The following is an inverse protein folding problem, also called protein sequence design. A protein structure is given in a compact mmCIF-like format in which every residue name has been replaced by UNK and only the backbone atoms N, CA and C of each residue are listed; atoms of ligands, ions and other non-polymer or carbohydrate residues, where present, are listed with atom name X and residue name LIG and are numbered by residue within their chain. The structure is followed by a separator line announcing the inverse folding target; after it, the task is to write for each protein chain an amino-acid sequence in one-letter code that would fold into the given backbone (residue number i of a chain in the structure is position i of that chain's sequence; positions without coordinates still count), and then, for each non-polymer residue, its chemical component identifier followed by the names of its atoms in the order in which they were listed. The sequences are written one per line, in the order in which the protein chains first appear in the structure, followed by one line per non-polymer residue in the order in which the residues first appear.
data_IF_098174414039
#
_entry.id   IF_098174414039
#
_cell.length_a   1.000
_cell.length_b   1.000
_cell.length_c   1.000
_cell.angle_alpha   90.00
_cell.angle_beta   90.00
_cell.angle_gamma   90.00
#
_symmetry.space_group_name_H-M   'P 1'
#
loop_
_entity.id
_entity.type
_entity.pdbx_description
1 polymer ?
#
# COMPACT_ATOMS: atom_id res chain seq x y z
N UNK A 1 8.24 13.00 12.28
CA UNK A 1 8.21 11.96 13.28
C UNK A 1 9.06 12.45 14.75
N UNK A 2 8.53 11.86 15.81
CA UNK A 2 9.10 12.19 16.98
C UNK A 2 10.40 10.92 17.31
N UNK A 3 11.53 11.61 18.00
CA UNK A 3 12.49 10.35 18.45
C UNK A 3 11.62 9.34 19.36
N UNK A 4 10.64 8.68 19.53
CA UNK A 4 10.38 7.85 20.61
C UNK A 4 10.38 6.24 20.36
N UNK A 5 10.27 5.50 20.43
CA UNK A 5 10.23 3.95 20.61
C UNK A 5 9.34 3.63 19.06
N UNK A 6 8.74 3.83 19.76
CA UNK A 6 6.74 3.67 18.86
C UNK A 6 6.89 3.96 17.45
N UNK A 7 7.34 5.52 17.54
CA UNK A 7 7.42 5.99 16.30
C UNK A 7 8.17 5.59 15.28
N UNK A 8 9.10 5.30 15.94
CA UNK A 8 10.58 4.70 15.10
C UNK A 8 9.89 3.08 14.23
N UNK A 9 9.55 2.32 15.35
CA UNK A 9 8.89 0.85 14.67
C UNK A 9 7.52 1.00 13.78
N UNK A 10 6.72 1.63 14.23
CA UNK A 10 5.62 1.74 13.27
C UNK A 10 5.39 2.73 11.73
N UNK A 11 7.05 3.65 12.06
CA UNK A 11 7.49 4.27 10.83
C UNK A 11 8.23 3.38 10.03
N UNK A 12 9.32 2.45 10.53
CA UNK A 12 10.09 1.35 10.04
C UNK A 12 8.69 0.76 9.09
N UNK A 13 8.05 -0.02 10.15
CA UNK A 13 6.30 -0.53 9.04
C UNK A 13 6.09 -0.22 8.18
N UNK A 14 5.48 1.05 7.93
CA UNK A 14 5.25 2.32 7.01
C UNK A 14 5.62 2.19 6.31
N UNK A 15 7.60 2.72 6.12
CA UNK A 15 8.23 2.75 5.41
C UNK A 15 8.10 1.58 4.54
N UNK A 16 8.03 0.48 4.94
CA UNK A 16 8.76 -1.09 4.16
C UNK A 16 7.25 -1.45 3.26
N UNK A 17 6.29 -0.98 3.52
CA UNK A 17 4.95 -1.49 2.94
C UNK A 17 4.79 -0.76 1.86
N UNK A 18 4.90 1.24 2.16
CA UNK A 18 4.68 1.84 0.88
C UNK A 18 5.85 2.13 0.32
N UNK A 19 6.78 1.75 0.27
CA UNK A 19 8.12 1.68 -0.66
C UNK A 19 7.49 0.05 -1.38
N UNK A 20 6.75 -0.56 -0.83
CA UNK A 20 6.87 -2.60 -1.41
C UNK A 20 5.64 -2.16 -2.41
N UNK A 21 4.69 -0.98 -2.27
CA UNK A 21 3.73 -0.90 -3.41
C UNK A 21 4.56 -0.27 -4.79
N UNK A 22 5.29 0.61 -4.56
CA UNK A 22 6.22 0.89 -6.01
C UNK A 22 6.81 -0.18 -6.73
N UNK A 23 7.93 -0.80 -5.69
CA UNK A 23 8.71 -2.00 -5.78
C UNK A 23 7.59 -3.29 -6.66
N UNK A 24 6.87 -4.00 -6.36
CA UNK A 24 5.95 -4.94 -6.57
C UNK A 24 4.96 -4.32 -7.74
N UNK A 25 4.58 -3.04 -8.04
CA UNK A 25 3.90 -2.55 -9.35
C UNK A 25 4.71 -2.91 -10.42
N UNK A 26 5.99 -1.65 -10.11
CA UNK A 26 7.47 -2.25 -10.89
C UNK A 26 7.63 -3.20 -11.62
N UNK A 27 8.10 -4.48 -10.60
CA UNK A 27 7.89 -6.03 -11.22
C UNK A 27 6.47 -6.41 -11.48
N UNK A 28 5.20 -6.14 -11.58
CA UNK A 28 4.11 -6.38 -12.20
C UNK A 28 4.09 -5.65 -13.62
N UNK A 29 4.49 -4.66 -14.02
CA UNK A 29 4.86 -4.16 -15.37
C UNK A 29 5.76 -4.80 -16.14
N UNK A 30 6.57 -6.03 -15.65
CA UNK A 30 7.50 -6.70 -16.06
C UNK A 30 7.18 -8.46 -16.14
N UNK A 31 5.89 -8.16 -15.63
CA UNK A 31 5.52 -9.83 -15.42
C UNK A 31 5.41 -10.39 -17.39
N UNK A 32 5.42 -11.42 -17.11
CA UNK A 32 5.60 -12.53 -18.42
C UNK A 32 4.20 -13.29 -18.57
N UNK A 33 3.48 -13.30 -17.88
CA UNK A 33 2.26 -14.14 -18.05
C UNK A 33 0.97 -13.02 -17.32
N UNK A 34 -0.08 -13.19 -17.84
CA UNK A 34 -1.32 -12.60 -16.90
C UNK A 34 -1.71 -12.92 -15.97
N UNK A 35 -1.15 -14.26 -15.13
CA UNK A 35 -1.10 -14.87 -14.23
C UNK A 35 -0.41 -14.55 -12.86
N UNK A 36 0.77 -14.09 -13.72
CA UNK A 36 2.38 -13.41 -13.01
C UNK A 36 1.48 -11.98 -12.68
N UNK A 37 0.74 -11.41 -13.34
CA UNK A 37 0.92 -9.74 -13.31
C UNK A 37 -0.18 -9.76 -12.14
N UNK A 38 -1.41 -10.43 -12.32
CA UNK A 38 -2.29 -10.83 -11.00
C UNK A 38 -2.07 -11.02 -9.62
N UNK A 39 -0.50 -12.22 -9.68
CA UNK A 39 -0.18 -12.25 -8.58
C UNK A 39 0.61 -11.22 -8.02
N UNK A 40 1.44 -10.13 -8.87
CA UNK A 40 2.24 -8.95 -8.62
C UNK A 40 1.03 -7.95 -7.85
N UNK A 41 0.24 -7.69 -8.43
CA UNK A 41 -1.01 -6.94 -8.42
C UNK A 41 -1.51 -7.37 -7.08
N UNK A 42 -1.72 -8.40 -6.74
CA UNK A 42 -2.23 -8.96 -5.39
C UNK A 42 -1.31 -8.20 -4.16
N UNK A 43 -0.27 -8.46 -4.30
CA UNK A 43 1.07 -8.05 -3.50
C UNK A 43 1.13 -6.53 -3.68
N UNK A 44 0.93 -5.70 -4.95
CA UNK A 44 0.44 -4.41 -4.45
C UNK A 44 -0.58 -3.81 -3.46
N UNK A 45 -1.45 -4.50 -4.07
CA UNK A 45 -2.96 -4.08 -3.47
C UNK A 45 -2.69 -4.40 -1.60
N UNK A 46 -2.12 -5.50 -0.80
CA UNK A 46 -1.79 -5.94 0.38
C UNK A 46 -1.19 -5.06 0.98
N UNK A 47 -0.10 -4.53 0.40
CA UNK A 47 1.35 -3.92 0.88
C UNK A 47 0.70 -2.06 0.80
N UNK A 48 -0.34 -1.96 -0.27
CA UNK A 48 -1.22 -0.43 -0.38
C UNK A 48 -2.20 -0.53 0.87
N UNK A 49 -3.04 -1.61 1.34
CA UNK A 49 -3.71 -1.53 2.27
C UNK A 49 -2.81 -1.79 3.47
N UNK A 50 -2.12 -2.41 3.92
CA UNK A 50 -0.73 -2.17 4.80
C UNK A 50 -0.56 -0.63 5.30
N UNK A 51 -0.05 -0.18 4.19
CA UNK A 51 0.58 1.28 3.99
C UNK A 51 -0.94 2.32 5.09
N UNK A 52 -2.01 1.88 4.52
CA UNK A 52 -3.10 2.96 5.35
C UNK A 52 -3.27 2.25 6.65
N UNK A 53 -3.33 1.17 6.84
CA UNK A 53 -3.14 0.80 8.22
C UNK A 53 -1.87 0.79 9.52
N UNK A 54 -0.80 1.41 8.60
CA UNK A 54 -0.06 1.87 9.83
C UNK A 54 0.20 3.47 10.00
N UNK A 55 -0.10 3.96 9.16
CA UNK A 55 -0.90 5.31 9.04
C UNK A 55 -2.42 5.56 10.33
N UNK A 56 -3.24 4.65 9.98
CA UNK A 56 -4.10 5.15 11.17
C UNK A 56 -3.56 4.72 12.86
N UNK A 57 -2.75 3.31 12.53
CA UNK A 57 -1.89 3.55 13.95
C UNK A 57 -1.03 4.27 14.37
N UNK A 58 -0.71 4.96 13.23
CA UNK A 58 0.39 6.59 13.79
C UNK A 58 -0.66 7.36 14.56
N UNK A 59 -1.65 7.34 13.91
CA UNK A 59 -2.70 8.26 14.69
C UNK A 59 -3.94 7.90 15.81
N UNK A 60 -4.02 6.82 16.20
CA UNK A 60 -4.31 6.10 17.17
C UNK A 60 -3.31 5.87 18.09
N UNK A 61 -1.80 6.03 18.23
CA UNK A 61 -0.67 5.90 18.76
C UNK A 61 -0.53 7.72 19.38
N UNK A 62 -1.38 8.25 18.63
CA UNK A 62 -1.14 9.94 18.96
C UNK A 62 0.25 10.02 18.42
N UNK A 63 0.87 9.86 17.80
CA UNK A 63 2.66 10.00 17.33
C UNK A 63 2.18 10.59 15.93
N UNK A 64 0.98 11.04 15.17
CA UNK A 64 0.49 12.17 14.26
C UNK A 64 -0.81 12.44 14.68
N UNK A 65 -1.19 14.11 14.33
CA UNK A 65 -2.68 14.33 14.51
C UNK A 65 -3.62 14.01 13.29
N UNK A 66 -4.45 13.53 13.11
CA UNK A 66 -5.59 12.83 11.64
C UNK A 66 -5.32 13.98 10.66
N UNK A 67 -5.09 15.26 10.76
CA UNK A 67 -5.15 16.07 9.74
C UNK A 67 -4.21 16.36 9.05
N UNK A 68 -2.98 15.37 9.69
CA UNK A 68 -1.72 15.75 9.29
C UNK A 68 -1.66 14.11 8.01
N UNK A 69 -2.13 13.24 8.04
CA UNK A 69 -1.76 11.96 7.59
C UNK A 69 -3.57 12.47 6.52
N UNK A 70 -4.51 12.71 6.57
CA UNK A 70 -5.56 13.06 5.51
C UNK A 70 -5.25 12.89 4.11
N UNK A 71 -4.40 13.71 3.21
CA UNK A 71 -4.03 13.79 2.06
C UNK A 71 -3.16 12.57 1.43
N UNK A 72 -2.44 11.61 2.56
CA UNK A 72 -1.41 10.69 2.58
C UNK A 72 -2.30 9.30 2.40
N UNK A 73 -3.39 9.41 2.96
CA UNK A 73 -4.08 8.06 3.35
C UNK A 73 -5.40 8.69 2.61
N UNK A 74 -6.43 9.48 1.55
CA UNK A 74 -6.63 9.29 0.71
C UNK A 74 -5.64 9.09 -0.60
N UNK A 75 -4.98 9.96 -0.70
CA UNK A 75 -3.75 9.19 -2.05
C UNK A 75 -3.41 7.53 -2.25
N UNK A 76 -3.18 7.13 -0.68
CA UNK A 76 -3.11 5.39 -0.70
C UNK A 76 -4.28 4.81 -0.88
N UNK A 77 -5.79 5.12 -0.78
CA UNK A 77 -6.73 4.08 -0.48
C UNK A 77 -6.88 4.79 -2.15
N UNK A 78 -6.96 5.90 -2.88
CA UNK A 78 -6.70 6.03 -4.35
C UNK A 78 -5.94 4.79 -4.83
N UNK A 79 -4.76 4.76 -4.50
CA UNK A 79 -3.93 3.55 -5.32
C UNK A 79 -4.56 2.36 -4.99
N UNK A 80 -4.71 2.28 -3.89
CA UNK A 80 -5.16 0.56 -3.98
C UNK A 80 -6.69 0.58 -4.80
N UNK A 81 -7.43 1.53 -4.71
CA UNK A 81 -8.62 1.23 -5.52
C UNK A 81 -8.24 1.26 -6.64
N UNK A 82 -7.56 1.64 -7.62
CA UNK A 82 -6.72 1.71 -8.35
C UNK A 82 -6.15 -0.26 -9.07
N UNK A 83 -5.08 -0.22 -8.43
CA UNK A 83 -4.20 -1.69 -7.83
C UNK A 83 -5.44 -3.09 -7.82
N UNK A 84 -6.81 -2.47 -7.20
CA UNK A 84 -7.78 -3.38 -7.28
C UNK A 84 -8.65 -3.75 -8.09
N UNK A 85 -8.79 -2.41 -9.14
CA UNK A 85 -9.71 -2.52 -9.93
C UNK A 85 -9.01 -3.46 -11.16
N UNK A 86 -7.88 -2.82 -10.90
CA UNK A 86 -6.59 -3.59 -12.59
C UNK A 86 -6.66 -4.86 -11.89
N UNK A 87 -6.34 -5.31 -10.75
CA UNK A 87 -6.19 -6.81 -10.51
C UNK A 87 -7.61 -7.33 -10.95
N UNK A 88 -8.78 -7.06 -10.62
CA UNK A 88 -10.27 -7.54 -10.88
C UNK A 88 -10.40 -7.37 -12.30
N UNK A 89 -9.40 -6.79 -13.42
CA UNK A 89 -9.74 -6.54 -14.94
C UNK A 89 -9.19 -8.07 -15.77
N UNK A 90 -8.12 -8.20 -14.39
CA UNK A 90 -7.05 -9.34 -15.52
C UNK A 90 -7.78 -10.77 -14.92
N UNK A 91 -8.56 -10.67 -13.36
CA UNK A 91 -9.20 -12.01 -13.01
C UNK A 91 -11.03 -12.63 -14.54
N UNK A 92 -11.29 -10.87 -14.69
CA UNK A 92 -12.54 -10.99 -15.49
C UNK A 92 -11.90 -11.59 -17.03
N UNK A 93 -11.05 -11.77 -17.34
CA UNK A 93 -10.28 -12.07 -19.01
C UNK A 93 -10.37 -13.97 -19.08
N UNK A 94 -11.60 -14.83 -18.44
CA UNK A 94 -11.14 -15.97 -18.90
C UNK A 94 -12.46 -16.13 -19.95
N UNK A 95 -11.48 -16.47 -20.86
CA UNK A 95 -11.69 -16.84 -22.43
C UNK A 95 -13.12 -16.75 -22.33
#
# INVERSE_FOLDING_TARGET
MPKTEEAKIIGRQLLRSSSSVGANYRAACRARSQAEFHAKLSIVVEEADESVFWMEILVEAEVVKPNELDYLSDEANQILKIAAASRKTVSAKKY
#
